data_IF_058943590779
#
_entry.id   IF_058943590779
#
_cell.length_a   1.000
_cell.length_b   1.000
_cell.length_c   1.000
_cell.angle_alpha   90.00
_cell.angle_beta   90.00
_cell.angle_gamma   90.00
#
_symmetry.space_group_name_H-M   'P 1'
#
loop_
_entity.id
_entity.type
_entity.pdbx_description
1 polymer ?
#
# COMPACT_ATOMS: atom_id res chain seq x y z
N UNK A 1 49.13 5.20 -20.54
CA UNK A 1 48.05 6.03 -20.30
C UNK A 1 47.49 6.13 -21.52
N UNK A 2 47.82 6.13 -22.78
CA UNK A 2 47.13 6.88 -24.19
C UNK A 2 46.61 5.54 -24.77
N UNK A 3 47.28 4.16 -24.44
CA UNK A 3 46.05 3.16 -25.16
C UNK A 3 45.10 3.32 -24.79
N UNK A 4 44.96 2.89 -23.28
CA UNK A 4 43.50 3.27 -22.96
C UNK A 4 42.72 4.16 -22.86
N UNK A 5 43.10 5.68 -23.15
CA UNK A 5 42.10 6.76 -23.75
C UNK A 5 41.46 6.52 -24.92
N UNK A 6 42.58 6.20 -26.03
CA UNK A 6 42.36 5.72 -27.52
C UNK A 6 41.26 4.53 -27.27
N UNK A 7 41.50 3.89 -26.74
CA UNK A 7 40.22 2.89 -27.13
C UNK A 7 38.66 3.15 -26.39
N UNK A 8 38.93 3.76 -25.18
CA UNK A 8 37.66 4.47 -24.53
C UNK A 8 36.77 5.58 -25.81
N UNK A 9 37.68 6.22 -26.28
CA UNK A 9 37.60 7.19 -27.39
C UNK A 9 36.76 6.37 -28.69
N UNK A 10 37.53 5.82 -29.46
CA UNK A 10 37.35 4.38 -30.41
C UNK A 10 35.97 3.92 -29.99
N UNK A 11 35.82 3.57 -28.81
CA UNK A 11 34.61 2.53 -28.41
C UNK A 11 33.44 3.74 -28.26
N UNK A 12 33.77 4.94 -27.87
CA UNK A 12 32.55 6.15 -28.25
C UNK A 12 32.47 6.30 -29.61
N UNK A 13 33.38 6.15 -30.05
CA UNK A 13 32.82 6.80 -31.68
C UNK A 13 32.32 5.96 -32.36
N UNK A 14 32.57 4.30 -32.17
CA UNK A 14 32.04 3.11 -32.80
C UNK A 14 30.53 2.97 -32.10
N UNK A 15 30.46 3.25 -31.21
CA UNK A 15 28.80 3.69 -30.26
C UNK A 15 27.83 4.48 -31.55
N UNK A 16 28.49 5.47 -31.51
CA UNK A 16 27.98 6.87 -32.45
C UNK A 16 27.67 6.37 -34.15
N UNK A 17 28.71 5.89 -34.24
CA UNK A 17 28.57 5.33 -35.95
C UNK A 17 27.54 4.44 -35.90
N UNK A 18 27.15 3.62 -34.96
CA UNK A 18 25.98 2.21 -35.10
C UNK A 18 25.06 2.57 -34.35
N UNK A 19 24.63 4.04 -34.46
CA UNK A 19 23.11 4.56 -33.44
C UNK A 19 22.10 4.02 -33.07
N UNK A 20 21.47 2.85 -34.45
CA UNK A 20 20.48 2.15 -34.64
C UNK A 20 21.04 0.73 -33.54
N UNK A 21 21.67 0.19 -33.45
CA UNK A 21 22.25 -0.91 -32.54
C UNK A 21 22.40 -0.59 -31.47
N UNK A 22 22.56 0.82 -30.77
CA UNK A 22 23.15 1.35 -29.49
C UNK A 22 21.94 1.73 -29.05
N UNK A 23 21.28 2.06 -30.00
CA UNK A 23 19.57 2.49 -29.57
C UNK A 23 18.67 1.38 -28.62
N UNK A 24 18.62 0.75 -29.56
CA UNK A 24 18.42 -0.69 -29.29
C UNK A 24 18.41 -1.66 -27.79
N UNK A 25 19.54 -1.19 -27.40
CA UNK A 25 20.52 -2.17 -26.95
C UNK A 25 20.21 -1.10 -25.39
N UNK A 26 20.30 0.26 -25.49
CA UNK A 26 19.78 1.05 -24.33
C UNK A 26 18.49 1.11 -23.96
N UNK A 27 17.55 1.13 -25.17
CA UNK A 27 15.97 0.91 -24.45
C UNK A 27 15.59 -0.46 -24.28
N UNK A 28 16.51 -1.57 -24.55
CA UNK A 28 16.19 -2.72 -24.39
C UNK A 28 16.77 -2.63 -22.37
N UNK A 29 17.72 -2.07 -22.22
CA UNK A 29 18.34 -2.24 -20.67
C UNK A 29 17.35 -1.38 -20.12
N UNK A 30 16.83 -0.21 -20.59
CA UNK A 30 16.45 0.68 -19.74
C UNK A 30 14.45 -0.19 -19.31
N UNK A 31 14.10 -0.59 -20.39
CA UNK A 31 12.77 -1.47 -19.94
C UNK A 31 12.65 -2.22 -19.16
N UNK A 32 14.43 -3.17 -18.95
CA UNK A 32 14.22 -4.47 -18.25
C UNK A 32 14.66 -3.32 -16.71
N UNK A 33 15.51 -2.29 -16.50
CA UNK A 33 15.64 -1.78 -15.15
C UNK A 33 14.48 -0.96 -14.79
N UNK A 34 13.66 -0.63 -15.83
CA UNK A 34 12.15 0.03 -16.01
C UNK A 34 11.14 -1.37 -15.31
N UNK A 35 11.27 -1.42 -15.35
CA UNK A 35 10.31 -3.00 -15.09
C UNK A 35 10.78 -2.76 -13.40
N UNK A 36 12.01 -3.40 -13.57
CA UNK A 36 12.50 -3.97 -11.96
C UNK A 36 12.00 -2.93 -10.89
N UNK A 37 12.53 -1.53 -11.21
CA UNK A 37 12.29 -0.47 -10.86
C UNK A 37 10.63 -0.54 -10.50
N UNK A 38 9.85 -0.90 -11.20
CA UNK A 38 8.35 -0.36 -10.99
C UNK A 38 7.54 -1.72 -10.41
N UNK A 39 8.21 -2.92 -10.14
CA UNK A 39 7.89 -3.95 -9.40
C UNK A 39 8.63 -3.91 -8.05
N UNK A 40 9.71 -3.32 -7.58
CA UNK A 40 10.15 -2.94 -6.46
C UNK A 40 9.66 -1.59 -5.60
N UNK A 41 9.11 -0.85 -6.65
CA UNK A 41 8.26 0.27 -5.99
C UNK A 41 6.95 0.14 -5.63
N UNK A 42 6.31 -1.11 -6.50
CA UNK A 42 4.83 -1.41 -6.41
C UNK A 42 4.91 -2.44 -4.71
N UNK A 43 6.18 -3.25 -4.92
CA UNK A 43 5.81 -4.33 -3.29
C UNK A 43 5.91 -3.61 -2.51
N UNK A 44 6.63 -2.08 -2.65
CA UNK A 44 7.02 -1.39 -1.18
C UNK A 44 5.88 -0.47 -0.61
N UNK A 45 4.97 -0.08 -2.06
CA UNK A 45 3.89 0.31 -1.88
C UNK A 45 2.47 -0.65 -1.14
N UNK A 46 2.76 -1.78 -1.36
CA UNK A 46 1.79 -3.00 -0.98
C UNK A 46 1.06 -2.63 0.57
N UNK A 47 2.04 -2.31 1.37
CA UNK A 47 2.19 -1.98 2.65
C UNK A 47 0.36 -0.87 3.10
N UNK A 48 0.99 0.06 2.21
CA UNK A 48 -0.65 1.30 2.16
C UNK A 48 -1.56 0.76 1.39
N UNK A 49 -1.52 -0.46 0.52
CA UNK A 49 -2.96 -0.79 -0.30
C UNK A 49 -3.37 -1.62 0.43
N UNK A 50 -2.49 -2.70 1.25
CA UNK A 50 -2.95 -3.38 2.30
C UNK A 50 -3.93 -3.11 3.83
N UNK A 51 -3.30 -1.71 3.87
CA UNK A 51 -3.88 -0.40 4.96
C UNK A 51 -4.81 -0.13 4.57
N UNK A 52 -5.36 0.29 2.88
CA UNK A 52 -6.50 0.93 2.77
C UNK A 52 -7.69 -0.42 2.79
N UNK A 53 -7.48 -1.60 2.53
CA UNK A 53 -8.16 -2.51 2.50
C UNK A 53 -8.74 -2.76 3.55
N UNK A 54 -7.54 -2.98 4.46
CA UNK A 54 -7.88 -3.51 5.58
C UNK A 54 -8.88 -2.09 6.84
N UNK A 55 -8.70 -0.86 6.43
CA UNK A 55 -9.30 0.53 6.65
C UNK A 55 -10.75 0.53 6.78
N UNK A 56 -11.52 -0.05 5.27
CA UNK A 56 -12.81 -0.15 4.83
C UNK A 56 -13.50 -1.79 5.34
N UNK A 57 -12.84 -2.49 5.89
CA UNK A 57 -13.57 -3.57 6.92
C UNK A 57 -14.06 -3.03 7.81
N UNK A 58 -15.26 -2.75 8.28
CA UNK A 58 -16.19 -2.28 9.86
C UNK A 58 -16.82 -3.70 9.89
N UNK A 59 -16.99 -4.23 11.45
CA UNK A 59 -17.44 -4.68 12.09
C UNK A 59 -18.35 -4.45 13.05
N UNK A 60 -19.73 -4.50 12.86
CA UNK A 60 -20.87 -4.03 13.43
C UNK A 60 -21.04 -4.80 14.36
N UNK A 61 -21.76 -4.82 15.91
CA UNK A 61 -22.01 -5.64 16.72
C UNK A 61 -22.98 -5.19 17.32
N UNK A 62 -24.30 -5.80 17.37
CA UNK A 62 -25.56 -5.12 18.27
C UNK A 62 -25.88 -6.22 19.44
N UNK A 63 -25.47 -5.12 20.24
CA UNK A 63 -25.66 -5.92 21.46
C UNK A 63 -27.45 -5.90 21.84
N UNK A 64 -27.96 -7.09 22.46
CA UNK A 64 -29.44 -7.66 23.09
C UNK A 64 -29.53 -6.27 23.97
N UNK A 65 -30.56 -5.68 24.15
CA UNK A 65 -31.30 -4.78 25.16
C UNK A 65 -30.70 -5.03 26.81
N UNK A 66 -30.83 -6.41 26.79
CA UNK A 66 -30.55 -6.41 28.80
C UNK A 66 -29.40 -6.30 28.98
N UNK A 67 -28.37 -6.03 27.85
CA UNK A 67 -26.50 -5.84 27.95
C UNK A 67 -26.14 -4.02 29.05
N UNK A 68 -25.72 -4.29 29.70
CA UNK A 68 -25.45 -2.77 30.66
C UNK A 68 -24.47 -2.15 29.98
N UNK A 69 -24.24 -0.67 30.08
CA UNK A 69 -23.09 -0.29 29.25
C UNK A 69 -21.84 -0.50 29.83
N UNK A 70 -21.66 -1.18 31.19
CA UNK A 70 -20.36 -1.42 32.00
C UNK A 70 -19.76 -2.87 31.57
N UNK A 71 -21.10 -3.83 31.42
CA UNK A 71 -20.58 -5.12 30.46
C UNK A 71 -20.14 -5.22 29.24
N UNK A 72 -20.89 -3.90 28.38
CA UNK A 72 -20.29 -3.70 27.05
C UNK A 72 -18.70 -3.44 26.91
N UNK A 73 -18.52 -2.31 27.91
CA UNK A 73 -17.18 -2.11 27.84
C UNK A 73 -16.41 -3.38 28.35
N UNK A 74 -16.89 -4.17 29.18
CA UNK A 74 -15.81 -5.48 29.58
C UNK A 74 -15.64 -6.04 28.24
N UNK A 75 -17.18 -6.16 27.14
CA UNK A 75 -16.25 -6.84 25.84
C UNK A 75 -15.57 -6.20 25.38
N UNK A 76 -15.82 -4.70 24.90
CA UNK A 76 -14.78 -3.99 24.14
C UNK A 76 -13.18 -4.27 24.65
N UNK A 77 -13.14 -4.14 25.50
CA UNK A 77 -11.68 -4.50 26.25
C UNK A 77 -11.21 -5.77 25.62
N UNK A 78 -12.09 -6.92 26.16
CA UNK A 78 -11.47 -8.46 25.57
C UNK A 78 -11.45 -8.42 24.05
N UNK A 79 -12.18 -7.66 23.13
CA UNK A 79 -11.88 -7.21 21.83
C UNK A 79 -11.11 -6.80 21.20
N UNK A 80 -10.76 -5.71 22.42
CA UNK A 80 -9.41 -4.97 21.79
C UNK A 80 -8.00 -6.35 21.76
N UNK A 81 -8.09 -7.11 22.58
CA UNK A 81 -7.15 -8.22 22.84
C UNK A 81 -6.62 -9.08 21.71
N UNK A 82 -7.86 -8.90 20.86
CA UNK A 82 -8.20 -10.28 19.80
C UNK A 82 -6.89 -9.47 18.62
N UNK A 83 -5.90 -10.55 18.43
CA UNK A 83 -4.93 -10.09 17.39
C UNK A 83 -5.78 -9.98 16.00
N UNK A 84 -5.18 -8.05 15.21
CA UNK A 84 -6.12 -7.76 14.36
C UNK A 84 -6.89 -6.82 14.41
N UNK A 85 -8.08 -6.75 15.45
CA UNK A 85 -8.64 -5.37 16.28
C UNK A 85 -7.95 -4.49 16.22
N UNK A 86 -7.76 -3.00 15.19
CA UNK A 86 -6.92 -2.48 15.57
C UNK A 86 -7.60 -1.32 16.77
N UNK A 87 -9.11 -1.45 16.46
CA UNK A 87 -10.18 -0.38 17.67
C UNK A 87 -11.07 -0.93 17.31
N UNK A 88 -11.79 -0.89 18.28
CA UNK A 88 -13.36 -1.19 19.02
C UNK A 88 -13.58 -0.14 19.87
N UNK A 89 -14.96 0.23 19.68
CA UNK A 89 -15.77 1.28 19.82
C UNK A 89 -17.54 1.49 20.17
N UNK A 90 -17.68 1.81 21.65
CA UNK A 90 -18.94 1.47 21.78
C UNK A 90 -19.81 2.76 20.85
N UNK A 91 -20.94 2.23 20.53
CA UNK A 91 -22.00 3.32 19.91
C UNK A 91 -23.19 3.29 21.38
N UNK A 92 -23.15 4.09 21.68
CA UNK A 92 -24.81 4.28 22.44
C UNK A 92 -25.68 4.19 22.11
N UNK A 93 -26.98 4.21 22.73
CA UNK A 93 -28.10 3.72 21.92
C UNK A 93 -28.55 5.08 21.22
N UNK A 94 -28.40 6.03 21.42
CA UNK A 94 -28.48 7.64 21.54
C UNK A 94 -27.94 7.84 20.11
N UNK A 95 -26.43 7.56 20.30
CA UNK A 95 -25.51 7.82 19.23
C UNK A 95 -25.90 6.94 17.58
N UNK A 96 -26.39 5.38 18.33
CA UNK A 96 -26.65 4.98 16.97
C UNK A 96 -28.59 5.26 16.49
N UNK A 97 -28.89 5.90 17.31
CA UNK A 97 -30.30 6.25 16.43
C UNK A 97 -29.87 7.24 15.69
N UNK A 98 -28.73 8.73 16.17
CA UNK A 98 -28.64 9.50 15.11
C UNK A 98 -27.76 8.92 14.01
N UNK A 99 -26.70 8.08 13.94
CA UNK A 99 -25.71 7.75 13.08
C UNK A 99 -26.59 7.07 11.83
N UNK A 100 -27.75 6.33 12.54
CA UNK A 100 -29.02 5.72 11.40
C UNK A 100 -29.72 6.24 10.69
N UNK A 101 -30.23 7.89 11.67
CA UNK A 101 -30.88 8.92 10.34
C UNK A 101 -30.00 9.42 9.59
N UNK A 102 -28.78 9.95 10.35
CA UNK A 102 -27.52 10.59 8.86
C UNK A 102 -27.11 8.99 7.95
N UNK A 103 -27.27 8.12 7.76
CA UNK A 103 -27.24 6.87 6.92
C UNK A 103 -28.20 6.68 6.24
N UNK A 104 -29.54 6.72 6.63
CA UNK A 104 -30.34 6.10 5.99
C UNK A 104 -31.75 7.38 6.12
N UNK A 105 -31.46 8.30 6.79
CA UNK A 105 -33.15 9.63 6.54
C UNK A 105 -33.72 9.30 7.80
#
# INVERSE_FOLDING_TARGET
>A
MDKFYYLITEGMKNVWRHKMTAFTAIISLFISLFIVGLLATAGDNTHKVLQYFRSKYKIEVFFKQDVSNEEAVGLIHQLKKIKGVRTATIIEKEDAVRIFKDQFG
#
